data_IF_973773532268
#
_entry.id   IF_973773532268
#
_cell.length_a   1.000
_cell.length_b   1.000
_cell.length_c   1.000
_cell.angle_alpha   90.00
_cell.angle_beta   90.00
_cell.angle_gamma   90.00
#
_symmetry.space_group_name_H-M   'P 1'
#
loop_
_entity.id
_entity.type
_entity.pdbx_description
1 polymer ?
#
# COMPACT_ATOMS: atom_id res chain seq x y z
N UNK A 1 -20.15 -4.97 -29.00
CA UNK A 1 -19.09 -4.03 -29.04
C UNK A 1 -18.63 -4.04 -27.68
N UNK A 2 -17.69 -4.47 -27.06
CA UNK A 2 -17.40 -4.19 -25.38
C UNK A 2 -16.05 -4.86 -25.37
N UNK A 3 -15.33 -3.78 -25.27
CA UNK A 3 -13.52 -4.15 -24.89
C UNK A 3 -13.19 -5.40 -23.68
N UNK A 4 -12.37 -5.73 -23.69
CA UNK A 4 -12.03 -7.01 -22.71
C UNK A 4 -11.53 -5.88 -21.28
N UNK A 5 -12.56 -6.31 -20.11
CA UNK A 5 -12.51 -5.56 -18.87
C UNK A 5 -11.88 -6.58 -17.83
N UNK A 6 -10.63 -6.87 -18.49
CA UNK A 6 -9.60 -8.36 -17.57
C UNK A 6 -8.40 -7.74 -17.69
N UNK A 7 -8.04 -6.22 -18.12
CA UNK A 7 -6.46 -6.51 -18.41
C UNK A 7 -5.83 -5.09 -17.57
N UNK A 8 -6.57 -5.18 -16.13
CA UNK A 8 -6.20 -4.13 -15.22
C UNK A 8 -5.40 -5.01 -14.07
N UNK A 9 -5.37 -5.97 -14.60
CA UNK A 9 -4.46 -7.03 -13.45
C UNK A 9 -3.35 -6.45 -12.50
N UNK A 10 -2.36 -5.23 -12.71
CA UNK A 10 -0.84 -4.91 -11.96
C UNK A 10 -1.39 -3.60 -11.18
N UNK A 11 -1.88 -2.88 -11.61
CA UNK A 11 -2.35 -1.33 -11.05
C UNK A 11 -2.95 -1.73 -9.74
N UNK A 12 -4.09 -1.86 -10.25
CA UNK A 12 -4.90 -1.97 -9.00
C UNK A 12 -4.76 -3.01 -7.20
N UNK A 13 -3.99 -4.22 -7.81
CA UNK A 13 -3.25 -4.96 -7.12
C UNK A 13 -2.30 -4.76 -6.10
N UNK A 14 -1.30 -3.31 -7.10
CA UNK A 14 -0.10 -2.42 -6.28
C UNK A 14 -1.09 -1.34 -5.20
N UNK A 15 -2.06 -0.81 -6.04
CA UNK A 15 -2.75 0.25 -4.97
C UNK A 15 -3.41 -0.32 -3.88
N UNK A 16 -3.81 -1.71 -3.53
CA UNK A 16 -4.33 -2.12 -3.11
C UNK A 16 -3.20 -2.75 -1.11
N UNK A 17 -2.15 -3.32 -1.96
CA UNK A 17 -0.85 -3.73 -1.63
C UNK A 17 -0.30 -2.58 -0.76
N UNK A 18 -0.20 -0.86 -1.11
CA UNK A 18 0.12 0.12 -0.59
C UNK A 18 -0.62 0.24 0.27
N UNK A 19 -1.95 0.58 0.18
CA UNK A 19 -3.31 0.93 1.24
C UNK A 19 -2.89 -0.17 2.09
N UNK A 20 -2.85 -1.54 2.44
CA UNK A 20 -3.01 -2.23 3.43
C UNK A 20 -1.64 -2.00 4.01
N UNK A 21 -0.25 -1.84 3.61
CA UNK A 21 0.95 -1.84 3.67
C UNK A 21 0.91 -0.16 4.59
N UNK A 22 0.33 0.73 4.08
CA UNK A 22 0.30 1.93 4.69
C UNK A 22 -0.14 2.07 6.34
N UNK A 23 -1.54 1.33 6.08
CA UNK A 23 -2.58 1.20 7.26
C UNK A 23 -2.26 0.43 8.34
N UNK A 24 -1.02 -1.01 7.84
CA UNK A 24 -0.67 -1.85 8.75
C UNK A 24 0.50 -1.13 9.47
N UNK A 25 1.63 -0.16 8.66
CA UNK A 25 2.53 0.42 9.45
C UNK A 25 1.67 1.38 10.45
N UNK A 26 1.29 2.14 10.31
CA UNK A 26 0.82 3.09 11.21
C UNK A 26 0.24 2.91 12.38
N UNK A 27 -0.68 1.31 12.27
CA UNK A 27 -1.29 0.67 13.35
C UNK A 27 -0.09 -0.34 14.34
N UNK A 28 0.46 -1.03 13.42
CA UNK A 28 1.34 -1.87 14.50
C UNK A 28 3.12 -1.53 14.84
N UNK A 29 3.50 -0.57 13.53
CA UNK A 29 4.97 -0.30 13.63
C UNK A 29 5.07 1.16 14.48
N UNK A 30 5.76 0.84 15.37
CA UNK A 30 5.32 2.43 16.38
C UNK A 30 6.94 3.24 16.12
N UNK A 31 7.77 3.02 15.51
CA UNK A 31 8.58 3.45 15.20
C UNK A 31 8.91 4.08 13.06
N UNK A 32 7.98 3.65 13.05
CA UNK A 32 7.55 3.49 11.20
C UNK A 32 6.12 4.21 11.37
N UNK A 33 6.02 5.24 10.11
CA UNK A 33 4.45 5.60 10.19
C UNK A 33 4.21 5.85 7.99
N UNK A 34 3.17 5.32 7.82
CA UNK A 34 2.80 5.44 6.21
C UNK A 34 2.88 7.02 6.22
N UNK A 35 3.61 8.14 5.03
CA UNK A 35 3.27 8.97 4.54
C UNK A 35 1.96 9.10 3.76
N UNK A 36 1.02 10.18 4.08
CA UNK A 36 -0.45 10.10 2.98
C UNK A 36 -0.51 10.62 1.80
N UNK A 37 0.77 11.39 1.65
CA UNK A 37 0.79 12.15 0.52
C UNK A 37 1.59 11.69 -0.35
N UNK A 38 2.67 10.49 0.25
CA UNK A 38 3.11 10.19 -1.06
C UNK A 38 2.28 9.11 -1.20
N UNK A 39 1.79 8.20 -0.78
CA UNK A 39 0.35 7.18 -0.85
C UNK A 39 -0.48 7.57 -2.00
N UNK A 40 -0.78 9.05 -1.66
CA UNK A 40 -1.51 9.43 -2.29
C UNK A 40 -1.33 9.77 -4.13
N UNK A 41 0.09 10.71 -3.99
CA UNK A 41 0.72 10.35 -5.19
C UNK A 41 0.63 9.15 -5.77
N UNK A 42 1.34 8.41 -5.41
CA UNK A 42 2.01 7.01 -6.38
C UNK A 42 0.98 6.37 -6.91
N UNK A 43 -0.40 6.41 -5.58
CA UNK A 43 -1.49 5.82 -6.62
C UNK A 43 -2.64 6.67 -7.27
N UNK A 44 -2.92 8.30 -7.31
CA UNK A 44 -3.08 8.41 -8.66
C UNK A 44 -1.87 8.63 -9.60
N UNK A 45 -0.73 8.30 -9.65
CA UNK A 45 0.16 7.81 -10.51
C UNK A 45 -0.07 6.72 -11.15
N UNK A 46 -0.69 5.47 -10.35
CA UNK A 46 -1.26 4.32 -11.05
C UNK A 46 -2.92 4.91 -11.49
N UNK A 47 -3.47 6.21 -11.55
CA UNK A 47 -4.81 6.34 -12.22
C UNK A 47 -5.82 5.63 -11.36
N UNK A 48 -5.60 5.52 -10.07
CA UNK A 48 -6.58 5.67 -8.55
C UNK A 48 -6.95 6.77 -7.78
N UNK A 49 -8.01 6.81 -7.36
CA UNK A 49 -8.00 8.18 -6.28
C UNK A 49 -7.88 6.76 -4.32
N UNK A 50 -7.71 7.97 -3.73
CA UNK A 50 -7.47 7.44 -2.11
C UNK A 50 -9.13 7.12 -1.61
N UNK A 51 -9.77 7.64 -2.53
CA UNK A 51 -11.31 7.40 -2.31
C UNK A 51 -11.86 6.03 -3.07
N UNK A 52 -10.74 5.28 -4.07
CA UNK A 52 -11.00 3.93 -4.56
C UNK A 52 -10.26 2.66 -3.50
N UNK A 53 -9.55 3.30 -2.78
CA UNK A 53 -8.81 2.43 -2.23
C UNK A 53 -9.61 2.05 -0.77
N UNK A 54 -10.39 3.20 -0.28
CA UNK A 54 -11.31 3.24 0.77
C UNK A 54 -12.81 2.41 0.18
N UNK A 55 -12.72 2.03 -1.22
CA UNK A 55 -14.11 1.52 -1.23
C UNK A 55 -13.71 0.33 -2.09
N UNK A 56 -14.90 -0.54 -2.36
CA UNK A 56 -14.92 -1.12 -3.28
C UNK A 56 -14.07 -2.83 -3.23
N UNK A 57 -13.54 -3.48 -4.06
CA UNK A 57 -12.47 -4.56 -4.33
C UNK A 57 -11.05 -4.37 -4.20
N UNK A 58 -10.64 -3.13 -4.41
CA UNK A 58 -9.50 -2.41 -3.38
C UNK A 58 -9.04 -2.79 -2.32
N UNK A 59 -10.16 -2.08 -1.80
CA UNK A 59 -10.51 -2.21 0.41
C UNK A 59 -10.49 -3.80 0.56
N UNK A 60 -11.10 -4.40 0.00
CA UNK A 60 -11.11 -5.82 0.44
C UNK A 60 -9.93 -6.44 0.12
N UNK A 61 -8.77 -6.29 -1.32
CA UNK A 61 -7.47 -6.89 -1.09
C UNK A 61 -6.73 -6.22 -0.14
N UNK A 62 -6.54 -4.74 0.18
CA UNK A 62 -5.72 -4.16 0.74
C UNK A 62 -5.95 -4.95 2.60
N UNK A 63 -7.46 -5.14 2.95
CA UNK A 63 -7.35 -5.55 4.55
C UNK A 63 -6.99 -6.96 4.01
N UNK A 64 -6.84 -7.87 3.17
CA UNK A 64 -6.42 -9.32 2.96
C UNK A 64 -4.87 -9.48 3.41
N UNK A 65 -3.97 -8.11 2.87
CA UNK A 65 -2.53 -7.79 2.56
C UNK A 65 -2.35 -7.15 3.50
N UNK A 66 -2.76 -6.61 4.68
CA UNK A 66 -2.89 -6.10 5.82
C UNK A 66 -2.90 -7.10 7.06
N UNK A 67 -3.90 -8.30 6.69
CA UNK A 67 -3.87 -9.08 8.14
C UNK A 67 -2.85 -9.94 7.78
N UNK A 68 -2.02 -10.74 6.37
CA UNK A 68 -1.03 -10.97 6.01
C UNK A 68 0.15 -10.63 6.86
N UNK A 69 0.43 -9.45 6.95
CA UNK A 69 1.46 -8.14 7.42
C UNK A 69 1.31 -8.70 9.20
N UNK A 70 -0.43 -8.29 9.46
CA UNK A 70 -0.06 -8.90 10.86
C UNK A 70 0.33 -9.80 11.27
N UNK A 71 0.47 -10.79 10.63
CA UNK A 71 1.07 -12.22 11.00
C UNK A 71 2.56 -12.23 11.83
N UNK A 72 3.03 -11.55 11.03
CA UNK A 72 4.82 -11.47 10.99
C UNK A 72 4.71 -9.55 11.41
N UNK A 73 4.61 -9.13 12.55
CA UNK A 73 4.50 -7.72 12.67
C UNK A 73 6.45 -6.65 12.57
N UNK A 74 6.78 -7.60 13.14
CA UNK A 74 8.73 -6.91 13.26
C UNK A 74 8.85 -7.70 11.76
N UNK A 75 8.33 -8.95 11.26
CA UNK A 75 9.20 -8.89 10.02
C UNK A 75 8.92 -7.59 8.82
N UNK A 76 7.42 -7.74 8.44
CA UNK A 76 6.63 -6.68 7.66
C UNK A 76 7.08 -5.54 8.10
N UNK A 77 7.29 -4.83 9.43
CA UNK A 77 7.82 -3.32 9.91
C UNK A 77 9.28 -3.05 9.11
N UNK A 78 10.23 -4.28 9.21
CA UNK A 78 11.80 -4.31 9.07
C UNK A 78 11.85 -4.58 7.02
N UNK A 79 10.73 -5.28 6.98
CA UNK A 79 10.36 -4.86 4.73
C UNK A 79 10.20 -3.86 4.72
N UNK A 80 9.25 -3.47 5.25
CA UNK A 80 8.12 -2.15 5.03
C UNK A 80 9.43 -0.84 4.86
N UNK A 81 9.99 -0.84 5.75
CA UNK A 81 11.46 0.37 5.42
C UNK A 81 12.04 -0.05 4.73
N UNK A 82 12.61 -1.12 4.55
CA UNK A 82 13.50 -1.62 4.04
C UNK A 82 12.93 -1.82 2.00
N UNK A 83 11.84 -1.74 1.75
CA UNK A 83 11.26 -1.81 0.66
C UNK A 83 10.25 0.09 0.07
N UNK A 84 10.13 0.24 1.09
CA UNK A 84 9.25 1.66 1.03
C UNK A 84 9.99 3.24 2.11
N UNK A 85 10.86 2.50 2.57
CA UNK A 85 11.76 3.59 2.72
C UNK A 85 12.12 4.68 2.18
N UNK A 86 12.93 5.84 3.15
CA UNK A 86 13.59 6.76 1.97
C UNK A 86 14.52 6.47 0.88
N UNK A 87 14.60 5.00 1.21
CA UNK A 87 16.33 4.47 0.86
C UNK A 87 15.31 3.33 -0.02
N UNK A 88 14.09 3.23 0.50
CA UNK A 88 13.28 1.65 -0.72
C UNK A 88 13.39 1.62 -2.22
N UNK A 89 13.63 0.80 -2.62
CA UNK A 89 13.30 0.09 -3.71
C UNK A 89 12.06 0.68 -4.65
N UNK A 90 11.32 0.12 -4.05
CA UNK A 90 9.46 -0.02 -4.23
C UNK A 90 8.81 1.47 -4.30
N UNK A 91 8.43 2.00 -3.54
CA UNK A 91 8.00 3.30 -3.75
C UNK A 91 9.06 3.63 -2.55
N UNK A 92 10.03 4.94 -2.80
CA UNK A 92 10.93 5.50 -1.69
C UNK A 92 10.39 6.88 -1.18
N UNK A 93 10.49 6.89 0.11
CA UNK A 93 9.61 7.55 1.12
C UNK A 93 8.10 7.40 1.34
N UNK A 94 7.86 6.42 0.92
CA UNK A 94 5.85 5.84 1.42
C UNK A 94 6.14 5.88 3.02
N UNK A 95 7.08 4.93 3.45
CA UNK A 95 7.32 4.54 4.74
C UNK A 95 8.27 5.45 5.30
N UNK A 96 7.77 6.55 6.81
CA UNK A 96 8.90 6.92 7.11
C UNK A 96 9.12 7.11 8.35
N UNK A 97 10.34 7.19 9.23
CA UNK A 97 10.88 6.59 10.57
C UNK A 97 9.70 8.53 10.84
N UNK A 98 9.11 7.47 12.66
CA UNK A 98 8.31 8.33 12.90
C UNK A 98 8.27 9.46 13.28
#
# INVERSE_FOLDING_TARGET
MEAPDGAAAPKGETAAKLAGLAGFVNLSCPDLRSDPERLKAVIHSLGYEMTDLERGTIRLSAHGYMEAYRRNVPESCARAAALFGQTGSVVPGLVVPR
#
